data_IF_279628966768
#
_entry.id   IF_279628966768
#
_cell.length_a   1.000
_cell.length_b   1.000
_cell.length_c   1.000
_cell.angle_alpha   90.00
_cell.angle_beta   90.00
_cell.angle_gamma   90.00
#
_symmetry.space_group_name_H-M   'P 1'
#
loop_
_entity.id
_entity.type
_entity.pdbx_description
1 polymer ?
#
# COMPACT_ATOMS: atom_id res chain seq x y z
N UNK A 1 -16.83 -0.88 -0.43
CA UNK A 1 -18.71 -0.04 0.03
C UNK A 1 -19.32 -0.46 0.74
N UNK A 2 -20.10 -1.49 0.82
CA UNK A 2 -21.13 -1.57 1.84
C UNK A 2 -21.09 -1.16 3.14
N UNK A 3 -20.53 -2.29 3.71
CA UNK A 3 -19.93 -1.83 5.17
C UNK A 3 -19.17 -0.09 5.87
N UNK A 4 -18.53 0.55 4.38
CA UNK A 4 -18.40 1.70 5.11
C UNK A 4 -19.72 2.24 4.70
N UNK A 5 -20.97 1.83 3.69
CA UNK A 5 -22.27 2.67 3.77
C UNK A 5 -23.08 2.15 4.93
N UNK A 6 -22.85 1.49 5.58
CA UNK A 6 -23.43 1.06 7.13
C UNK A 6 -23.72 1.90 8.33
N UNK A 7 -22.83 2.95 8.42
CA UNK A 7 -23.13 3.67 9.74
C UNK A 7 -23.57 5.09 9.35
N UNK A 8 -24.94 5.17 10.16
CA UNK A 8 -26.31 5.32 10.66
C UNK A 8 -26.46 6.76 9.46
N UNK A 9 -25.26 7.39 8.93
CA UNK A 9 -25.94 8.47 7.84
C UNK A 9 -25.43 8.51 6.48
N UNK A 10 -24.65 7.09 6.22
CA UNK A 10 -23.99 6.78 4.45
C UNK A 10 -24.67 6.96 3.91
N UNK A 11 -25.99 6.35 3.11
CA UNK A 11 -26.44 6.14 1.68
C UNK A 11 -26.70 7.52 1.17
N UNK A 12 -27.09 8.21 2.02
CA UNK A 12 -27.26 9.52 1.36
C UNK A 12 -25.39 10.30 1.60
N UNK A 13 -24.34 9.73 1.54
CA UNK A 13 -23.20 10.25 1.58
C UNK A 13 -22.97 9.39 0.41
N UNK A 14 -22.77 7.86 0.04
CA UNK A 14 -22.18 7.43 -1.42
C UNK A 14 -23.07 8.64 -2.37
N UNK A 15 -24.40 8.42 -2.60
CA UNK A 15 -25.20 9.49 -3.40
C UNK A 15 -24.51 11.18 -3.57
N UNK A 16 -24.10 11.52 -2.46
CA UNK A 16 -23.76 13.05 -2.67
C UNK A 16 -21.97 12.50 -3.18
N UNK A 17 -21.41 11.64 -2.66
CA UNK A 17 -20.27 11.51 -3.28
C UNK A 17 -19.96 11.07 -4.56
N UNK A 18 -21.35 10.31 -4.90
CA UNK A 18 -21.12 9.97 -6.46
C UNK A 18 -21.76 11.37 -7.75
N UNK A 19 -22.35 12.22 -6.80
CA UNK A 19 -23.03 13.64 -7.16
C UNK A 19 -21.82 14.77 -7.93
N UNK A 20 -21.09 14.51 -6.45
CA UNK A 20 -19.69 15.50 -6.53
C UNK A 20 -18.88 14.83 -7.67
N UNK A 21 -18.64 13.64 -7.55
CA UNK A 21 -17.93 13.08 -8.25
C UNK A 21 -18.10 13.64 -10.04
N UNK A 22 -19.59 13.78 -10.40
CA UNK A 22 -19.86 13.93 -11.77
C UNK A 22 -19.82 15.73 -11.76
N UNK A 23 -19.93 16.25 -10.65
CA UNK A 23 -19.47 17.48 -10.83
C UNK A 23 -17.85 18.19 -10.62
N UNK A 24 -17.06 17.66 -10.39
CA UNK A 24 -15.48 17.23 -10.56
C UNK A 24 -14.98 16.85 -12.15
N UNK A 25 -15.78 16.31 -12.60
CA UNK A 25 -15.70 15.52 -13.82
C UNK A 25 -15.95 16.87 -14.76
N UNK A 26 -17.22 17.13 -14.55
CA UNK A 26 -17.55 18.53 -15.67
C UNK A 26 -16.37 19.35 -15.57
N UNK A 27 -15.74 19.75 -14.35
CA UNK A 27 -15.08 20.97 -13.97
C UNK A 27 -13.53 20.84 -14.55
N UNK A 28 -12.59 18.95 -14.49
CA UNK A 28 -11.99 18.42 -15.02
C UNK A 28 -12.33 18.86 -17.00
N UNK A 29 -13.44 18.28 -17.38
CA UNK A 29 -13.34 19.00 -18.85
C UNK A 29 -13.12 20.24 -19.08
N UNK A 30 -13.57 21.04 -18.57
CA UNK A 30 -13.46 22.72 -18.50
C UNK A 30 -12.26 23.41 -18.51
N UNK A 31 -11.32 22.06 -17.77
CA UNK A 31 -9.92 22.75 -17.32
C UNK A 31 -9.59 23.34 -18.56
N UNK A 32 -8.59 24.64 -18.62
CA UNK A 32 -7.90 25.32 -19.11
C UNK A 32 -6.62 24.46 -20.28
N UNK A 33 -6.36 24.39 -21.52
CA UNK A 33 -4.98 23.71 -21.32
C UNK A 33 -3.67 23.96 -20.37
N UNK A 34 -3.62 25.65 -19.86
CA UNK A 34 -2.58 25.76 -19.04
C UNK A 34 -2.48 25.16 -17.48
N UNK A 35 -3.89 25.08 -17.25
CA UNK A 35 -3.87 23.85 -15.81
C UNK A 35 -3.74 23.21 -16.36
N UNK A 36 -4.38 22.42 -17.14
CA UNK A 36 -3.87 21.35 -17.36
C UNK A 36 -2.45 20.84 -17.49
N UNK A 37 -1.82 21.50 -18.49
CA UNK A 37 -0.30 21.26 -18.42
C UNK A 37 0.68 21.52 -16.98
N UNK A 38 0.08 22.29 -16.35
CA UNK A 38 0.58 22.81 -15.12
C UNK A 38 0.40 21.63 -13.98
N UNK A 39 -1.02 20.98 -14.09
CA UNK A 39 -1.12 19.06 -13.31
C UNK A 39 -0.40 18.42 -13.88
N UNK A 40 -0.35 17.73 -15.43
CA UNK A 40 0.65 16.73 -15.69
C UNK A 40 1.71 16.71 -15.56
N UNK A 41 2.41 17.74 -15.22
CA UNK A 41 3.50 17.67 -14.61
C UNK A 41 4.10 17.52 -13.47
N UNK A 42 2.85 18.03 -12.34
CA UNK A 42 2.79 18.00 -10.65
C UNK A 42 2.48 16.21 -10.45
N UNK A 43 1.30 15.56 -11.67
CA UNK A 43 0.85 14.17 -11.37
C UNK A 43 2.04 13.04 -12.12
N UNK A 44 2.62 13.72 -12.97
CA UNK A 44 3.39 13.21 -13.63
C UNK A 44 4.32 12.50 -12.38
N UNK A 45 5.27 13.46 -11.59
CA UNK A 45 6.00 13.63 -10.89
C UNK A 45 5.45 12.32 -9.59
N UNK A 46 4.30 12.76 -8.94
CA UNK A 46 3.76 11.93 -8.18
C UNK A 46 3.43 10.37 -8.73
N UNK A 47 3.13 10.45 -10.28
CA UNK A 47 3.09 8.84 -10.44
C UNK A 47 4.31 8.17 -10.50
N UNK A 48 4.99 8.83 -11.13
CA UNK A 48 6.89 8.35 -11.29
C UNK A 48 7.40 7.87 -10.00
N UNK A 49 7.01 8.59 -9.19
CA UNK A 49 7.29 8.21 -7.92
C UNK A 49 6.73 6.90 -7.16
N UNK A 50 5.77 7.04 -7.11
CA UNK A 50 4.98 5.69 -6.83
C UNK A 50 5.25 4.46 -7.51
N UNK A 51 5.72 4.65 -8.66
CA UNK A 51 5.54 3.66 -9.73
C UNK A 51 6.61 3.05 -9.82
N UNK A 52 7.63 3.34 -9.08
CA UNK A 52 9.50 3.13 -8.21
C UNK A 52 9.43 2.46 -7.12
N UNK A 53 7.99 2.71 -6.64
CA UNK A 53 8.32 2.00 -5.07
C UNK A 53 8.21 0.48 -5.13
N UNK A 54 8.85 -0.24 -4.09
CA UNK A 54 8.62 -2.04 -4.31
C UNK A 54 7.29 -2.95 -4.07
N UNK A 55 6.26 -1.95 -3.38
CA UNK A 55 5.66 -2.76 -3.53
C UNK A 55 4.44 -2.46 -4.88
N UNK A 56 4.43 -1.26 -5.38
CA UNK A 56 3.75 -1.31 -6.72
C UNK A 56 4.85 -1.91 -7.83
N UNK A 57 6.35 -2.15 -7.99
CA UNK A 57 7.13 -2.84 -8.55
C UNK A 57 6.46 -4.18 -8.38
N UNK A 58 6.35 -4.72 -7.46
CA UNK A 58 5.78 -6.21 -6.95
C UNK A 58 4.64 -6.11 -7.72
N UNK A 59 3.61 -5.37 -8.37
CA UNK A 59 2.66 -5.59 -9.27
C UNK A 59 2.24 -5.17 -10.03
N UNK A 60 3.62 -5.22 -11.35
CA UNK A 60 4.16 -4.56 -12.11
C UNK A 60 2.94 -5.06 -13.18
N UNK A 61 2.89 -6.49 -13.65
CA UNK A 61 1.78 -7.39 -14.28
C UNK A 61 0.45 -6.50 -14.43
N UNK A 62 -0.42 -5.58 -13.60
CA UNK A 62 -0.88 -4.80 -13.21
C UNK A 62 -1.10 -3.73 -13.16
N UNK A 63 0.14 -2.74 -14.01
CA UNK A 63 0.46 -1.66 -14.04
C UNK A 63 0.78 -1.00 -15.37
N UNK A 64 -0.17 -1.64 -16.12
CA UNK A 64 -0.12 -0.88 -17.68
C UNK A 64 -0.53 0.30 -18.09
N UNK A 65 -0.77 1.35 -19.17
CA UNK A 65 -0.75 2.38 -19.71
C UNK A 65 -2.15 2.85 -19.02
N UNK A 66 -3.35 2.08 -19.18
CA UNK A 66 -4.78 2.02 -18.56
C UNK A 66 -4.97 2.82 -17.10
N UNK A 67 -3.51 1.74 -16.22
CA UNK A 67 -3.90 1.71 -14.99
C UNK A 67 -2.99 3.07 -14.56
N UNK A 68 -1.78 3.42 -15.25
CA UNK A 68 -1.60 5.51 -15.11
C UNK A 68 -2.72 6.35 -16.03
N UNK A 69 -3.04 6.20 -17.04
CA UNK A 69 -3.90 7.20 -17.30
C UNK A 69 -5.35 7.39 -15.70
N UNK A 70 -5.85 5.88 -15.36
CA UNK A 70 -6.87 6.24 -14.21
C UNK A 70 -6.29 7.18 -13.10
N UNK A 71 -4.65 6.65 -13.19
CA UNK A 71 -4.19 7.02 -11.80
C UNK A 71 -4.49 8.57 -11.77
N UNK A 72 -3.73 9.11 -12.75
CA UNK A 72 -3.66 10.13 -13.09
C UNK A 72 -5.35 11.12 -13.41
N UNK A 73 -6.24 10.51 -13.67
CA UNK A 73 -7.51 10.74 -13.89
C UNK A 73 -7.93 11.15 -12.46
N UNK A 74 -7.47 10.31 -11.66
CA UNK A 74 -8.28 10.25 -10.01
C UNK A 74 -7.24 11.06 -9.06
N UNK A 75 -6.47 11.58 -9.68
CA UNK A 75 -5.37 12.87 -9.26
C UNK A 75 -6.29 13.77 -9.43
N UNK A 76 -6.31 14.39 -10.65
CA UNK A 76 -6.86 15.40 -10.90
C UNK A 76 -8.45 15.42 -10.14
N UNK A 77 -9.63 14.52 -10.40
CA UNK A 77 -10.87 14.31 -9.71
C UNK A 77 -10.49 14.84 -8.27
N UNK A 78 -9.35 13.96 -7.87
CA UNK A 78 -9.45 14.52 -6.29
C UNK A 78 -8.77 15.74 -6.28
N UNK A 79 -8.25 16.15 -6.98
CA UNK A 79 -7.40 17.61 -6.93
C UNK A 79 -8.72 18.63 -6.85
N UNK A 80 -9.26 18.28 -7.37
CA UNK A 80 -10.50 19.76 -7.33
C UNK A 80 -11.64 19.49 -6.67
N UNK A 81 -11.52 18.32 -5.44
CA UNK A 81 -12.53 17.87 -4.46
C UNK A 81 -12.21 19.29 -3.63
N UNK A 82 -13.44 19.48 -2.96
CA UNK A 82 -14.00 20.34 -1.81
C UNK A 82 -12.18 20.21 -0.92
N UNK A 83 -12.23 18.68 -0.52
CA UNK A 83 -10.93 18.65 0.64
C UNK A 83 -9.67 18.67 0.01
N UNK A 84 -9.92 18.65 -1.51
CA UNK A 84 -8.63 18.45 -2.37
C UNK A 84 -7.76 17.19 -2.05
N UNK A 85 -6.19 17.07 -2.99
CA UNK A 85 -5.42 16.11 -2.65
C UNK A 85 -4.64 15.90 -1.81
N UNK A 86 -4.95 15.45 -0.60
CA UNK A 86 -3.28 14.95 0.13
C UNK A 86 -2.96 14.08 -0.14
N UNK A 87 -1.61 13.53 0.86
CA UNK A 87 -0.06 12.94 0.08
C UNK A 87 -0.46 12.35 0.29
N UNK A 88 -1.31 11.32 1.39
CA UNK A 88 -1.39 10.14 1.22
C UNK A 88 -2.78 9.28 0.28
N UNK A 89 -3.56 10.05 -0.25
CA UNK A 89 -4.30 10.05 -1.44
C UNK A 89 -3.93 9.66 -2.89
N UNK A 90 -2.78 10.89 -2.78
CA UNK A 90 -1.96 10.74 -4.27
C UNK A 90 -0.51 9.39 -4.30
N UNK A 91 0.43 9.56 -3.00
CA UNK A 91 1.03 8.96 -3.14
C UNK A 91 0.88 6.84 -2.34
N UNK A 92 -0.39 6.51 -1.84
CA UNK A 92 -0.75 5.76 -0.78
C UNK A 92 -1.86 5.35 -2.14
N UNK A 93 -3.36 5.76 -1.58
CA UNK A 93 -4.56 5.40 -1.76
C UNK A 93 -5.20 4.97 -2.88
N UNK A 94 -4.79 5.86 -3.63
CA UNK A 94 -5.29 5.79 -5.20
C UNK A 94 -5.07 4.84 -6.09
N UNK A 95 -3.36 4.81 -6.02
CA UNK A 95 -2.32 3.30 -6.37
C UNK A 95 -3.02 2.20 -6.13
N UNK A 96 -3.00 2.07 -4.93
CA UNK A 96 -3.12 0.69 -4.08
C UNK A 96 -4.75 0.54 -4.38
N UNK A 97 -6.05 1.45 -4.18
CA UNK A 97 -7.01 0.68 -4.41
C UNK A 97 -7.42 0.58 -5.86
N UNK A 98 -7.01 1.26 -7.22
CA UNK A 98 -6.84 0.59 -8.56
C UNK A 98 -6.10 -0.85 -8.74
N UNK A 99 -4.95 -1.13 -7.59
CA UNK A 99 -4.47 -2.16 -7.66
C UNK A 99 -5.20 -3.51 -7.31
N UNK A 100 -5.98 -3.11 -6.07
CA UNK A 100 -6.72 -3.93 -5.44
C UNK A 100 -7.82 -4.32 -6.10
N UNK A 101 -8.86 -3.40 -6.91
CA UNK A 101 -9.70 -3.46 -7.47
C UNK A 101 -9.37 -2.70 -9.22
N UNK A 102 -9.17 -3.27 -9.81
CA UNK A 102 -8.90 -3.63 -11.20
C UNK A 102 -9.82 -3.20 -12.00
N UNK A 103 -11.03 -3.81 -12.05
CA UNK A 103 -12.21 -4.04 -12.37
C UNK A 103 -13.24 -3.19 -12.24
N UNK A 104 -13.45 -2.60 -11.10
CA UNK A 104 -14.14 -1.30 -10.73
C UNK A 104 -14.28 0.08 -11.24
N UNK A 105 -15.08 0.37 -11.36
CA UNK A 105 -15.43 2.03 -12.30
C UNK A 105 -14.45 3.23 -11.39
N UNK A 106 -13.83 4.10 -11.80
CA UNK A 106 -13.18 5.47 -11.36
C UNK A 106 -14.40 5.81 -10.30
N UNK A 107 -15.18 5.95 -11.01
CA UNK A 107 -16.02 6.83 -9.73
C UNK A 107 -16.36 5.69 -8.48
N UNK A 108 -16.15 4.42 -8.87
CA UNK A 108 -16.56 3.89 -7.39
C UNK A 108 -15.31 3.47 -6.77
N UNK A 109 -13.88 3.64 -7.17
CA UNK A 109 -12.49 3.94 -6.73
C UNK A 109 -12.78 4.96 -6.21
N UNK A 110 -13.29 6.44 -6.80
CA UNK A 110 -13.37 7.77 -5.81
C UNK A 110 -14.46 7.88 -4.93
N UNK A 111 -15.63 6.68 -4.81
CA UNK A 111 -15.87 6.66 -3.63
C UNK A 111 -15.68 5.58 -2.93
N UNK A 112 -15.18 4.86 -3.01
CA UNK A 112 -14.41 4.06 -1.81
C UNK A 112 -13.03 5.08 -1.26
N UNK A 113 -12.64 6.05 -1.91
CA UNK A 113 -11.00 6.80 -1.36
C UNK A 113 -11.40 7.37 -0.37
N UNK A 114 -13.13 8.59 -0.80
CA UNK A 114 -13.78 9.51 -0.29
C UNK A 114 -14.49 8.33 1.62
N UNK A 115 -14.71 7.59 1.38
CA UNK A 115 -15.11 7.11 2.21
C UNK A 115 -14.15 6.89 3.16
N UNK A 116 -13.22 5.70 2.43
CA UNK A 116 -12.56 5.70 3.50
C UNK A 116 -11.53 7.16 4.55
N UNK A 117 -11.30 8.08 3.59
CA UNK A 117 -11.42 9.20 4.20
C UNK A 117 -11.62 9.50 5.74
N UNK A 118 -13.29 9.36 4.98
CA UNK A 118 -14.19 10.24 6.01
C UNK A 118 -14.57 9.00 7.03
N UNK A 119 -14.51 7.68 6.89
CA UNK A 119 -14.15 6.67 7.79
C UNK A 119 -13.39 6.13 8.86
N UNK A 120 -12.81 5.78 7.91
CA UNK A 120 -11.17 5.17 8.10
C UNK A 120 -10.02 6.56 8.62
N UNK A 121 -9.46 7.25 7.97
CA UNK A 121 -8.58 8.25 8.11
C UNK A 121 -9.21 9.29 8.53
N UNK A 122 -9.99 9.68 9.34
CA UNK A 122 -10.44 11.28 9.89
C UNK A 122 -9.62 11.59 10.79
N UNK A 123 -9.29 12.66 10.46
CA UNK A 123 -8.10 13.63 10.99
C UNK A 123 -7.99 13.41 12.72
N UNK A 124 -9.24 13.53 13.58
CA UNK A 124 -9.50 12.99 14.70
C UNK A 124 -8.34 11.61 14.68
N UNK A 125 -8.57 10.86 14.18
CA UNK A 125 -8.18 9.68 14.58
C UNK A 125 -6.79 9.53 14.13
N UNK A 126 -6.23 10.47 13.05
CA UNK A 126 -4.70 10.35 12.02
C UNK A 126 -4.33 10.78 13.40
N UNK A 127 -4.61 12.35 13.96
CA UNK A 127 -4.05 12.85 15.34
C UNK A 127 -3.94 12.02 16.26
N UNK A 128 -4.59 11.36 16.89
CA UNK A 128 -4.34 10.47 17.82
C UNK A 128 -3.52 9.42 17.42
N UNK A 129 -2.73 8.80 16.61
CA UNK A 129 -2.26 8.05 16.11
C UNK A 129 -1.37 8.69 16.01
N UNK A 130 -0.46 9.91 15.47
CA UNK A 130 0.29 10.58 15.58
C UNK A 130 1.11 11.01 16.73
N UNK A 131 -0.07 10.84 17.36
CA UNK A 131 0.52 10.86 19.20
C UNK A 131 0.61 10.28 20.13
N UNK A 132 0.43 8.93 19.66
CA UNK A 132 0.98 7.71 19.92
C UNK A 132 2.43 7.31 19.60
N UNK A 133 2.08 7.53 18.15
CA UNK A 133 3.78 7.25 17.47
C UNK A 133 5.08 8.37 18.02
N UNK A 134 4.56 9.01 17.88
CA UNK A 134 5.21 10.26 18.56
C UNK A 134 5.50 10.10 19.82
N UNK A 135 5.26 9.39 20.83
CA UNK A 135 5.43 8.84 22.41
C UNK A 135 6.49 7.84 21.79
N UNK A 136 6.54 7.09 20.79
CA UNK A 136 7.73 6.34 20.61
C UNK A 136 9.21 6.90 20.75
N UNK A 137 9.27 8.02 20.38
CA UNK A 137 10.32 8.72 20.48
C UNK A 137 10.97 8.90 22.25
N UNK A 138 10.20 8.34 23.28
CA UNK A 138 10.76 8.47 24.48
C UNK A 138 11.08 6.84 24.80
N UNK A 139 11.78 6.43 25.50
CA UNK A 139 12.14 5.33 26.12
C UNK A 139 11.53 4.68 26.99
N UNK A 140 10.43 5.53 27.68
CA UNK A 140 9.73 4.44 28.61
C UNK A 140 8.26 4.16 28.09
N UNK A 141 7.67 4.57 26.95
CA UNK A 141 6.77 4.70 26.05
C UNK A 141 6.26 3.57 24.93
N UNK A 142 7.88 3.03 24.33
CA UNK A 142 7.78 2.42 23.38
C UNK A 142 7.47 0.85 23.71
N UNK A 143 6.73 0.38 22.96
CA UNK A 143 6.01 -0.85 23.20
C UNK A 143 7.06 -1.89 23.82
N UNK A 144 6.37 -2.53 24.50
CA UNK A 144 7.54 -3.30 25.39
C UNK A 144 7.99 -5.08 24.49
N UNK A 145 7.15 -4.99 23.22
CA UNK A 145 7.53 -5.88 22.14
C UNK A 145 8.91 -5.62 21.59
N UNK A 146 8.90 -4.42 20.97
CA UNK A 146 10.08 -3.56 20.85
C UNK A 146 11.22 -3.31 21.62
N UNK A 147 11.25 -3.07 22.77
CA UNK A 147 12.04 -2.60 24.10
C UNK A 147 12.65 -4.06 24.02
N UNK A 148 12.11 -5.26 24.24
CA UNK A 148 12.44 -6.94 24.17
C UNK A 148 13.83 -7.14 23.03
N UNK A 149 13.87 -6.09 21.72
CA UNK A 149 14.44 -6.51 21.36
C UNK A 149 15.77 -5.58 21.00
N UNK A 150 15.81 -4.46 21.66
CA UNK A 150 17.11 -3.88 21.90
C UNK A 150 16.61 -2.18 21.17
N UNK A 151 15.46 -2.25 20.09
CA UNK A 151 15.11 -1.13 20.00
C UNK A 151 15.21 0.31 20.63
N UNK A 152 15.84 1.51 20.75
CA UNK A 152 15.91 2.82 20.94
C UNK A 152 15.26 3.65 20.78
N UNK A 153 14.38 4.65 21.57
CA UNK A 153 13.73 5.45 20.95
C UNK A 153 14.28 6.46 20.02
N UNK A 154 15.18 6.69 19.66
CA UNK A 154 15.86 7.37 18.51
C UNK A 154 15.07 6.97 17.39
N UNK A 155 14.81 5.20 17.03
CA UNK A 155 14.83 4.48 16.12
C UNK A 155 13.20 5.21 15.68
N UNK A 156 12.22 5.76 16.28
CA UNK A 156 11.02 6.27 16.07
C UNK A 156 10.81 7.78 15.85
N UNK A 157 11.97 8.72 16.24
CA UNK A 157 12.22 10.19 16.53
C UNK A 157 11.62 10.47 15.06
N UNK A 158 10.07 11.45 15.37
CA UNK A 158 9.79 11.69 13.99
C UNK A 158 8.69 10.72 13.37
N UNK A 159 8.64 9.87 13.89
CA UNK A 159 7.76 8.83 13.65
C UNK A 159 6.05 8.98 13.35
N UNK A 160 5.93 9.35 12.18
CA UNK A 160 4.21 9.57 12.18
C UNK A 160 3.46 8.48 10.78
N UNK A 161 2.03 8.68 10.85
CA UNK A 161 1.32 7.85 9.94
C UNK A 161 1.99 8.07 8.47
N UNK A 162 1.98 9.43 8.04
CA UNK A 162 2.91 9.01 6.63
C UNK A 162 4.00 8.56 6.30
N UNK A 163 4.78 8.32 7.51
CA UNK A 163 6.09 7.78 7.09
C UNK A 163 6.14 6.10 7.13
N UNK A 164 4.73 5.74 8.14
CA UNK A 164 4.28 4.87 8.07
C UNK A 164 3.78 3.73 6.40
N UNK A 165 2.81 4.59 6.11
CA UNK A 165 2.69 4.50 4.62
C UNK A 165 3.56 4.13 3.84
N UNK A 166 4.62 5.23 3.57
CA UNK A 166 5.96 5.20 3.11
C UNK A 166 6.21 4.24 3.64
N UNK A 167 6.56 3.48 4.43
CA UNK A 167 7.09 2.06 5.00
C UNK A 167 6.77 1.23 4.55
N UNK A 168 5.11 0.98 4.32
CA UNK A 168 4.44 -0.21 3.68
C UNK A 168 4.09 0.07 2.40
N UNK A 169 4.84 0.91 1.51
CA UNK A 169 5.22 1.04 0.00
C UNK A 169 6.32 0.50 -0.25
N UNK A 170 7.45 0.74 0.60
CA UNK A 170 8.49 -0.83 0.02
C UNK A 170 8.79 -1.81 0.67
N UNK A 171 7.63 -2.82 0.98
CA UNK A 171 7.18 -4.07 1.03
C UNK A 171 7.19 -4.71 -0.45
N UNK A 172 8.00 -5.78 -0.71
CA UNK A 172 8.04 -6.85 -1.69
C UNK A 172 8.63 -7.90 -1.36
N UNK A 173 7.39 -9.22 -2.27
CA UNK A 173 7.69 -10.19 -2.39
C UNK A 173 8.45 -10.90 -3.65
N UNK A 174 9.01 -9.95 -4.05
CA UNK A 174 10.09 -10.30 -5.30
C UNK A 174 11.33 -10.49 -5.44
N UNK A 175 11.92 -10.21 -3.85
CA UNK A 175 13.32 -10.56 -3.92
C UNK A 175 14.31 -11.80 -3.70
N UNK A 176 15.33 -11.89 -4.28
CA UNK A 176 15.90 -12.75 -4.31
C UNK A 176 15.84 -13.90 -3.55
N UNK A 177 15.48 -15.58 -3.14
CA UNK A 177 15.65 -16.27 -1.89
C UNK A 177 16.82 -16.03 -1.47
N UNK A 178 17.62 -16.23 -2.41
CA UNK A 178 19.20 -16.62 -2.40
C UNK A 178 19.89 -15.46 -1.51
N UNK A 179 19.46 -14.58 -1.33
CA UNK A 179 20.39 -13.10 -1.04
C UNK A 179 20.67 -13.65 0.63
N UNK A 180 19.81 -14.81 0.92
CA UNK A 180 20.13 -15.33 2.72
C UNK A 180 21.07 -16.01 3.14
N UNK A 181 22.14 -15.74 2.36
CA UNK A 181 23.86 -16.86 2.54
C UNK A 181 24.90 -15.93 2.39
N UNK A 182 25.34 -15.19 3.59
CA UNK A 182 26.78 -14.59 4.06
C UNK A 182 27.76 -15.49 3.76
N UNK A 183 28.32 -15.65 2.66
CA UNK A 183 29.16 -16.43 2.25
C UNK A 183 29.46 -17.16 0.35
N UNK A 184 29.34 -15.65 -0.19
CA UNK A 184 29.94 -16.18 -1.50
C UNK A 184 30.67 -15.28 -2.06
N UNK A 185 32.05 -15.08 -2.03
CA UNK A 185 33.10 -13.74 -2.75
C UNK A 185 32.51 -13.74 -4.04
N UNK A 186 32.09 -12.13 -4.53
CA UNK A 186 31.87 -11.62 -5.71
C UNK A 186 32.64 -11.40 -6.38
N UNK A 187 33.24 -12.99 -7.57
CA UNK A 187 33.59 -12.61 -8.76
C UNK A 187 32.46 -12.01 -9.84
N UNK A 188 33.37 -10.34 -9.67
CA UNK A 188 33.08 -9.47 -10.89
C UNK A 188 32.48 -10.29 -12.23
N UNK A 189 31.33 -10.33 -12.89
CA UNK A 189 31.21 -11.01 -14.39
C UNK A 189 29.39 -9.89 -14.41
N UNK A 190 29.79 -9.18 -15.55
CA UNK A 190 28.31 -8.72 -15.89
C UNK A 190 27.68 -9.67 -16.78
N UNK A 191 26.73 -10.42 -16.40
CA UNK A 191 25.80 -11.34 -17.10
C UNK A 191 24.21 -10.24 -17.76
N UNK A 192 24.15 -10.55 -19.01
CA UNK A 192 23.39 -10.10 -20.00
C UNK A 192 22.22 -11.51 -19.54
N UNK A 193 20.98 -11.54 -19.44
CA UNK A 193 19.96 -12.23 -19.00
C UNK A 193 19.04 -12.56 -20.08
N UNK A 194 19.18 -11.88 -20.73
CA UNK A 194 18.66 -12.33 -22.16
C UNK A 194 19.09 -12.81 -23.10
N UNK A 195 18.74 -14.14 -23.53
CA UNK A 195 19.18 -15.27 -24.15
C UNK A 195 19.39 -16.95 -24.08
N UNK A 196 18.68 -17.30 -23.35
CA UNK A 196 18.85 -19.03 -22.80
C UNK A 196 17.78 -19.68 -22.76
N UNK A 197 15.98 -19.60 -22.94
CA UNK A 197 15.34 -19.74 -22.87
C UNK A 197 14.38 -20.49 -24.21
N UNK A 198 14.93 -20.57 -25.27
CA UNK A 198 14.16 -20.69 -26.70
C UNK A 198 15.18 -22.04 -27.29
N UNK A 199 15.66 -22.61 -26.50
CA UNK A 199 16.31 -24.00 -27.59
C UNK A 199 16.30 -25.74 -27.00
N UNK A 200 14.94 -25.80 -25.88
CA UNK A 200 14.88 -27.14 -25.05
C UNK A 200 13.43 -27.38 -24.90
N UNK A 201 12.44 -27.03 -26.12
CA UNK A 201 11.55 -27.99 -25.82
C UNK A 201 10.67 -28.27 -27.74
N UNK A 202 11.45 -28.85 -28.25
CA UNK A 202 10.57 -29.74 -29.39
C UNK A 202 10.39 -31.13 -29.13
N UNK A 203 8.74 -31.92 -29.79
CA UNK A 203 8.93 -33.11 -29.73
C UNK A 203 7.57 -33.13 -28.12
N UNK A 204 6.36 -33.05 -28.71
CA UNK A 204 5.34 -33.92 -28.41
C UNK A 204 3.84 -33.12 -28.95
N UNK A 205 2.70 -34.08 -29.74
CA UNK A 205 1.58 -33.57 -30.11
C UNK A 205 0.09 -34.08 -29.21
N UNK A 206 -0.44 -33.23 -29.26
CA UNK A 206 -2.28 -33.18 -28.82
C UNK A 206 -2.25 -33.23 -27.27
N UNK A 207 -3.26 -32.04 -26.92
CA UNK A 207 -4.02 -31.78 -27.10
C UNK A 207 -4.42 -30.66 -26.37
N UNK A 208 -5.32 -29.46 -27.55
CA UNK A 208 -5.30 -28.06 -27.01
C UNK A 208 -6.70 -28.18 -26.40
N UNK A 209 -6.59 -28.29 -24.97
CA UNK A 209 -7.44 -27.49 -23.66
C UNK A 209 -7.79 -26.18 -23.94
N UNK A 210 -8.69 -25.28 -24.08
CA UNK A 210 -8.41 -23.95 -24.01
C UNK A 210 -7.88 -23.60 -22.27
N UNK A 211 -6.72 -23.24 -22.45
CA UNK A 211 -5.83 -22.73 -21.05
C UNK A 211 -6.74 -21.31 -20.97
N UNK A 212 -7.72 -21.36 -19.56
CA UNK A 212 -7.76 -20.63 -19.21
C UNK A 212 -6.75 -19.76 -18.80
N UNK A 213 -6.71 -18.67 -19.03
CA UNK A 213 -5.18 -17.58 -18.45
C UNK A 213 -5.27 -18.00 -17.00
N UNK A 214 -4.40 -18.19 -16.00
CA UNK A 214 -4.31 -18.53 -14.48
C UNK A 214 -4.46 -17.37 -14.00
N UNK A 215 -5.43 -16.70 -14.08
CA UNK A 215 -4.93 -15.26 -13.13
C UNK A 215 -3.70 -15.21 -12.06
N UNK A 216 -2.69 -14.79 -12.61
CA UNK A 216 -1.54 -14.80 -11.64
C UNK A 216 -1.82 -14.36 -9.98
N UNK A 217 -1.57 -14.99 -9.04
CA UNK A 217 -2.04 -14.85 -7.99
C UNK A 217 -1.61 -13.77 -7.51
N UNK A 218 -2.37 -12.87 -7.38
CA UNK A 218 -1.88 -11.58 -6.71
C UNK A 218 -0.59 -11.47 -5.28
N UNK A 219 0.27 -10.64 -5.68
CA UNK A 219 1.81 -10.67 -4.61
C UNK A 219 1.22 -10.08 -3.35
N UNK A 220 2.26 -10.77 -2.39
CA UNK A 220 1.90 -11.43 -0.97
C UNK A 220 1.38 -9.99 -0.54
N UNK A 221 2.45 -9.34 -0.82
CA UNK A 221 2.76 -7.40 -0.27
C UNK A 221 1.03 -6.83 -0.17
N UNK A 222 0.57 -7.14 -2.05
CA UNK A 222 -0.72 -6.15 -1.61
C UNK A 222 -1.51 -6.72 -1.54
N UNK A 223 -1.70 -8.33 -1.19
CA UNK A 223 -2.96 -9.09 -0.38
C UNK A 223 -2.80 -8.90 1.14
N UNK A 224 -1.48 -8.33 1.75
CA UNK A 224 -1.27 -8.12 3.22
C UNK A 224 -2.21 -6.32 3.28
N UNK A 225 -1.80 -5.20 2.10
CA UNK A 225 -2.40 -4.11 2.52
C UNK A 225 -3.60 -4.02 2.12
N UNK A 226 -4.35 -5.38 1.51
CA UNK A 226 -5.95 -5.60 1.38
C UNK A 226 -6.80 -6.36 2.60
N UNK A 227 -5.44 -7.29 3.50
CA UNK A 227 -6.09 -7.72 4.98
C UNK A 227 -6.45 -6.09 6.19
N UNK A 228 -4.87 -5.68 5.48
CA UNK A 228 -4.93 -4.17 6.56
C UNK A 228 -6.05 -3.34 6.25
N UNK A 229 -6.81 -2.69 5.30
CA UNK A 229 -7.35 -2.01 5.00
C UNK A 229 -8.97 -2.75 4.93
N UNK A 230 -9.10 -4.31 5.10
CA UNK A 230 -10.48 -4.62 5.85
C UNK A 230 -10.45 -4.91 7.38
N UNK A 231 -9.23 -4.59 8.07
CA UNK A 231 -9.45 -4.87 9.17
C UNK A 231 -9.93 -3.24 10.03
N UNK A 232 -9.33 -2.12 8.57
CA UNK A 232 -9.39 -0.77 9.42
C UNK A 232 -11.01 -0.49 8.97
N UNK A 233 -11.62 -0.80 8.09
CA UNK A 233 -13.10 -0.46 7.49
C UNK A 233 -13.69 -1.50 8.64
N UNK A 234 -13.70 -2.83 8.82
CA UNK A 234 -14.60 -3.27 9.72
C UNK A 234 -14.28 -2.91 11.02
N UNK A 235 -13.52 -2.49 11.89
CA UNK A 235 -13.17 -1.80 12.64
C UNK A 235 -13.90 -0.05 12.74
N UNK A 236 -13.81 0.32 11.75
CA UNK A 236 -14.46 2.20 11.61
C UNK A 236 -15.90 1.77 11.67
N UNK A 237 -16.44 0.70 11.80
CA UNK A 237 -17.92 0.37 11.98
C UNK A 237 -18.26 -0.15 13.17
N UNK A 238 -17.02 -0.36 13.97
CA UNK A 238 -17.89 0.10 15.58
C UNK A 238 -17.76 0.84 16.50
N UNK A 239 -19.24 1.10 16.61
CA UNK A 239 -19.55 2.74 17.05
C UNK A 239 -19.28 3.26 18.28
N UNK A 240 -18.65 2.25 19.35
CA UNK A 240 -18.14 2.19 20.79
C UNK A 240 -16.47 2.53 20.88
N UNK A 241 -15.90 1.68 19.72
CA UNK A 241 -14.37 0.90 19.67
C UNK A 241 -13.60 1.55 18.65
N UNK A 242 -14.15 2.23 17.70
CA UNK A 242 -13.42 2.44 16.24
C UNK A 242 -11.92 2.57 16.40
N UNK A 243 -12.15 3.78 17.24
CA UNK A 243 -10.58 4.65 17.40
C UNK A 243 -9.82 3.44 18.31
N UNK A 244 -9.84 3.00 19.09
CA UNK A 244 -9.27 2.05 20.21
C UNK A 244 -8.78 1.03 19.48
N UNK A 245 -9.93 0.11 18.29
CA UNK A 245 -9.40 -1.20 17.69
C UNK A 245 -8.43 -0.37 16.19
N UNK A 246 -9.10 0.40 15.48
CA UNK A 246 -7.99 0.87 14.39
C UNK A 246 -6.56 1.28 15.33
N UNK A 247 -6.52 2.01 16.24
CA UNK A 247 -5.30 2.12 17.03
C UNK A 247 -4.24 1.07 16.92
N UNK A 248 -4.98 0.05 17.79
CA UNK A 248 -4.61 -1.40 17.71
C UNK A 248 -3.81 -1.85 16.34
N UNK A 249 -4.86 -2.13 15.61
CA UNK A 249 -4.68 -2.58 14.46
C UNK A 249 -3.41 -1.80 13.97
N UNK A 250 -3.42 -0.52 13.93
CA UNK A 250 -2.02 0.29 13.29
C UNK A 250 -0.62 -0.01 14.40
N UNK A 251 -1.16 0.40 15.65
CA UNK A 251 0.14 -0.28 16.23
C UNK A 251 0.88 -1.57 16.33
N UNK A 252 0.32 -2.79 16.23
CA UNK A 252 0.31 -4.10 16.34
C UNK A 252 1.04 -4.61 14.63
N UNK A 253 0.69 -3.85 13.86
CA UNK A 253 0.64 -3.98 12.38
C UNK A 253 2.36 -3.23 12.30
N UNK A 254 2.43 -1.69 12.92
CA UNK A 254 4.05 -1.01 12.98
C UNK A 254 4.90 -2.16 14.28
N UNK A 255 4.12 -2.95 15.07
CA UNK A 255 5.51 -3.85 15.75
C UNK A 255 5.77 -4.93 14.93
N UNK A 256 4.73 -5.50 14.38
CA UNK A 256 5.19 -6.73 13.56
C UNK A 256 6.18 -5.99 12.11
N UNK A 257 6.06 -5.08 11.95
CA UNK A 257 7.01 -4.38 10.62
C UNK A 257 8.42 -4.30 11.50
N UNK A 258 8.45 -3.55 12.69
CA UNK A 258 9.72 -3.63 12.95
C UNK A 258 10.86 -4.83 13.94
N UNK A 259 9.85 -5.57 14.55
CA UNK A 259 10.43 -6.62 14.88
C UNK A 259 10.43 -7.88 14.23
N UNK A 260 10.12 -7.57 13.03
CA UNK A 260 10.26 -9.12 12.00
C UNK A 260 10.55 -8.98 11.05
N UNK A 261 10.86 -7.34 10.54
CA UNK A 261 11.22 -7.06 9.47
C UNK A 261 11.96 -6.03 9.09
N UNK A 262 12.30 -5.81 9.94
CA UNK A 262 13.78 -4.34 10.29
C UNK A 262 14.95 -4.94 9.94
N UNK A 263 14.51 -6.37 9.02
CA UNK A 263 16.40 -6.87 8.68
C UNK A 263 16.42 -5.86 7.33
N UNK A 264 17.76 -5.81 7.34
CA UNK A 264 18.63 -4.47 6.47
C UNK A 264 17.76 -3.12 6.28
N UNK A 265 18.02 -2.45 7.32
CA UNK A 265 17.86 -1.03 7.06
C UNK A 265 18.26 -0.36 8.60
N UNK A 266 19.02 0.51 9.05
CA UNK A 266 19.40 0.67 10.35
C UNK A 266 18.24 2.09 10.97
N UNK A 267 17.44 2.87 9.95
CA UNK A 267 16.59 4.18 9.87
C UNK A 267 15.40 4.09 9.21
N UNK A 268 14.28 4.23 9.24
CA UNK A 268 12.77 4.02 8.41
C UNK A 268 13.23 5.22 7.67
N UNK A 269 13.66 6.37 7.47
CA UNK A 269 13.84 7.30 7.07
C UNK A 269 15.24 7.05 5.73
N UNK A 270 16.20 6.25 6.30
CA UNK A 270 17.22 5.94 5.23
C UNK A 270 16.59 4.82 4.11
N UNK A 271 15.75 3.69 4.84
CA UNK A 271 14.84 2.97 3.96
C UNK A 271 13.89 3.71 2.85
N UNK A 272 13.46 4.55 3.27
CA UNK A 272 12.19 5.22 2.32
C UNK A 272 13.22 5.97 0.77
N UNK A 273 13.87 6.94 2.12
CA UNK A 273 14.68 7.92 1.25
C UNK A 273 15.53 7.04 -0.14
N UNK A 274 16.27 5.98 0.34
CA UNK A 274 17.28 4.67 -0.61
C UNK A 274 15.91 4.10 -1.34
N UNK A 275 15.26 3.90 -0.89
CA UNK A 275 14.08 3.03 -1.76
C UNK A 275 14.01 1.63 -1.44
N UNK A 276 14.45 1.54 -0.34
CA UNK A 276 14.85 -0.19 0.34
C UNK A 276 13.77 -1.09 0.52
N UNK A 277 13.72 -2.07 -0.10
CA UNK A 277 12.69 -2.94 0.07
C UNK A 277 12.36 -3.86 1.24
N UNK A 278 11.63 -3.42 1.77
CA UNK A 278 11.13 -4.54 2.99
C UNK A 278 10.71 -5.92 2.62
N UNK A 279 11.39 -7.17 2.00
CA UNK A 279 11.32 -8.76 2.09
C UNK A 279 10.54 -9.15 3.04
N UNK A 280 9.01 -9.83 2.20
CA UNK A 280 8.13 -10.46 2.61
C UNK A 280 8.27 -11.76 2.55
N UNK A 281 9.13 -12.14 0.97
CA UNK A 281 9.30 -13.42 0.48
C UNK A 281 10.09 -14.14 1.18
N UNK A 282 10.20 -15.36 1.99
CA UNK A 282 10.79 -16.74 2.47
C UNK A 282 10.83 -17.96 1.67
N UNK A 283 9.88 -18.16 1.01
CA UNK A 283 9.51 -18.86 0.28
C UNK A 283 9.02 -18.67 -1.66
N UNK A 284 9.09 -19.35 -2.19
CA UNK A 284 8.36 -19.03 -3.80
C UNK A 284 7.08 -18.88 -2.95
N UNK A 285 6.04 -19.67 -2.68
CA UNK A 285 4.94 -19.27 -2.58
C UNK A 285 4.14 -18.22 -1.48
N UNK A 286 3.76 -17.31 -2.25
CA UNK A 286 3.41 -15.81 -2.19
C UNK A 286 1.93 -16.36 -1.08
N UNK A 287 1.69 -17.37 -0.89
CA UNK A 287 0.41 -17.63 0.41
C UNK A 287 0.58 -17.90 1.53
N UNK A 288 1.99 -18.70 1.64
CA UNK A 288 2.71 -18.81 2.85
C UNK A 288 3.70 -17.57 3.33
N UNK A 289 4.04 -16.47 2.40
CA UNK A 289 4.33 -16.09 2.74
C UNK A 289 3.64 -14.90 3.42
N UNK A 290 2.63 -14.54 2.83
CA UNK A 290 1.43 -13.58 3.59
C UNK A 290 0.73 -14.51 5.04
N UNK A 291 0.72 -15.84 4.81
CA UNK A 291 0.55 -16.19 6.20
C UNK A 291 1.52 -15.88 7.21
N UNK A 292 2.84 -16.38 7.22
CA UNK A 292 3.74 -15.87 8.08
C UNK A 292 3.94 -14.71 8.34
N UNK A 293 3.44 -13.21 7.67
CA UNK A 293 3.14 -12.32 8.11
C UNK A 293 2.00 -11.95 9.35
N UNK A 294 0.99 -12.71 8.32
CA UNK A 294 -0.56 -12.14 9.42
C UNK A 294 0.07 -13.36 10.73
N UNK A 295 -0.05 -14.36 10.53
CA UNK A 295 0.77 -14.77 11.78
C UNK A 295 1.49 -13.91 12.92
N UNK A 296 2.46 -13.60 12.80
CA UNK A 296 2.83 -12.50 12.98
C UNK A 296 2.26 -11.41 13.77
N UNK A 297 1.38 -11.04 12.96
CA UNK A 297 0.61 -9.59 13.27
C UNK A 297 -0.52 -10.28 14.62
N UNK A 298 -0.66 -11.56 14.07
CA UNK A 298 -1.66 -12.07 14.89
C UNK A 298 -1.32 -12.16 16.45
N UNK A 299 -0.04 -12.45 16.52
CA UNK A 299 0.28 -13.09 17.82
C UNK A 299 0.62 -11.92 18.98
N UNK A 300 1.25 -10.71 17.88
CA UNK A 300 1.21 -9.11 18.44
C UNK A 300 -0.07 -8.38 18.61
N UNK A 301 -1.32 -8.63 17.70
CA UNK A 301 -2.44 -8.04 18.17
C UNK A 301 -2.85 -8.80 19.12
N UNK A 302 -3.00 -10.24 19.54
CA UNK A 302 -3.74 -10.64 20.84
C UNK A 302 -2.83 -10.26 22.49
N UNK A 303 -1.50 -9.56 22.18
CA UNK A 303 -0.59 -9.20 23.77
C UNK A 303 -1.12 -7.70 23.80
#
# INVERSE_FOLDING_TARGET
MKILSSNQNSQDSVNTIKKSYQLFEQKYENLSNSIRNAKDIEFNKIIESVLNRPLIQASKPNVDENFKQSFKYLLYIKSLSEFGLHNHDGNFLIPILLLIFPQESLMEIYCLLELINQEVFQRDFLHELNCKLNQWGASKTIPKSLSSRNFTASEFEGLNYNWILEMILQFSDQLPLSLSAPSTPILDQPRQWESQHQQAQQQQPESQEPQIPEEEPSPACLQLISKLFTLLIVYSNSIKTKTKNNLKVWESFIIAIFVYYHLNWNDYQELIKKNIPIRLNNSHDSRENLDCFVRKWKDLFKK
#
